data_IF_596105137552
#
_entry.id   IF_596105137552
#
_cell.length_a   1.000
_cell.length_b   1.000
_cell.length_c   1.000
_cell.angle_alpha   90.00
_cell.angle_beta   90.00
_cell.angle_gamma   90.00
#
_symmetry.space_group_name_H-M   'P 1'
#
loop_
_entity.id
_entity.type
_entity.pdbx_description
1 polymer ?
#
# COMPACT_ATOMS: atom_id res chain seq x y z
N UNK A 1 1.14 25.09 4.33
CA UNK A 1 0.05 25.04 3.60
C UNK A 1 -0.17 26.40 2.56
N UNK A 2 -0.41 26.00 1.33
CA UNK A 2 -0.50 27.02 0.26
C UNK A 2 -2.09 27.40 0.52
N UNK A 3 -1.89 28.33 1.02
CA UNK A 3 -2.99 29.02 1.57
C UNK A 3 -3.90 29.69 0.12
N UNK A 4 -5.14 29.61 -0.16
CA UNK A 4 -5.85 30.07 -1.62
C UNK A 4 -5.36 29.97 -3.06
N UNK A 5 -4.61 28.79 -3.31
CA UNK A 5 -3.81 29.12 -4.24
C UNK A 5 -5.41 28.06 -5.18
N UNK A 6 -5.19 28.26 -6.38
CA UNK A 6 -6.48 27.88 -7.31
C UNK A 6 -5.66 26.92 -8.44
N UNK A 7 -4.46 26.74 -7.92
CA UNK A 7 -3.36 26.04 -8.76
C UNK A 7 -3.61 24.41 -7.99
N UNK A 8 -3.94 23.09 -9.49
CA UNK A 8 -4.23 22.03 -8.15
C UNK A 8 -2.50 21.46 -8.27
N UNK A 9 -2.38 20.85 -7.03
CA UNK A 9 -1.27 20.33 -6.48
C UNK A 9 -0.14 19.93 -7.62
N UNK A 10 -0.62 19.14 -8.90
CA UNK A 10 0.06 18.20 -9.47
C UNK A 10 0.66 19.09 -10.85
N UNK A 11 -0.12 20.07 -10.83
CA UNK A 11 0.29 21.24 -11.86
C UNK A 11 1.48 21.94 -11.27
N UNK A 12 1.40 22.19 -9.77
CA UNK A 12 2.12 22.80 -9.00
C UNK A 12 3.97 21.88 -9.19
N UNK A 13 3.40 20.52 -8.90
CA UNK A 13 4.44 19.67 -8.82
C UNK A 13 5.58 19.75 -10.80
N UNK A 14 4.51 19.61 -11.70
CA UNK A 14 5.08 19.47 -12.53
C UNK A 14 5.61 20.34 -13.03
N UNK A 15 5.63 21.36 -13.03
CA UNK A 15 5.70 23.02 -13.06
C UNK A 15 7.36 23.40 -12.29
N UNK A 16 7.57 22.89 -11.39
CA UNK A 16 8.57 22.43 -10.44
C UNK A 16 9.69 21.74 -10.30
N UNK A 17 9.50 20.15 -11.27
CA UNK A 17 9.75 19.47 -11.73
C UNK A 17 10.85 19.70 -12.44
N UNK A 18 10.61 20.73 -13.39
CA UNK A 18 11.24 21.13 -14.93
C UNK A 18 12.90 21.87 -13.99
N UNK A 19 12.01 22.53 -13.49
CA UNK A 19 13.14 23.51 -12.64
C UNK A 19 14.22 22.72 -11.73
N UNK A 20 13.66 21.86 -10.76
CA UNK A 20 14.61 21.22 -10.20
C UNK A 20 15.08 19.99 -11.23
N UNK A 21 15.06 19.24 -12.00
CA UNK A 21 16.10 18.86 -12.87
C UNK A 21 16.97 18.91 -13.37
N UNK A 22 16.66 20.46 -14.00
CA UNK A 22 17.91 21.04 -14.50
C UNK A 22 18.55 21.89 -13.76
N UNK A 23 18.28 21.89 -11.74
CA UNK A 23 18.89 22.64 -11.18
C UNK A 23 20.29 21.58 -10.91
N UNK A 24 21.42 21.84 -10.93
CA UNK A 24 22.87 21.15 -11.00
C UNK A 24 22.77 20.83 -9.28
N UNK A 25 23.15 19.87 -8.52
CA UNK A 25 23.10 19.32 -7.62
C UNK A 25 23.44 17.96 -7.09
N UNK A 26 24.81 17.59 -5.96
CA UNK A 26 24.88 16.38 -5.76
C UNK A 26 23.81 15.86 -4.91
N UNK A 27 22.78 14.69 -5.48
CA UNK A 27 21.73 13.92 -4.33
C UNK A 27 20.82 13.41 -5.97
N UNK A 28 20.06 12.59 -5.32
CA UNK A 28 18.35 12.66 -6.01
C UNK A 28 17.75 13.47 -5.11
N UNK A 29 16.80 14.07 -6.10
CA UNK A 29 16.08 14.73 -5.83
C UNK A 29 14.28 14.03 -6.01
N UNK A 30 13.55 13.71 -5.04
CA UNK A 30 12.29 13.38 -5.11
C UNK A 30 11.35 14.23 -4.69
N UNK A 31 10.20 14.25 -5.19
CA UNK A 31 8.85 14.57 -5.10
C UNK A 31 7.63 13.83 -4.72
N UNK A 32 7.57 14.09 -3.04
CA UNK A 32 6.34 13.38 -2.23
C UNK A 32 5.44 14.78 -1.98
N UNK A 33 3.88 14.10 -2.93
CA UNK A 33 2.98 14.57 -2.25
C UNK A 33 2.02 14.01 -1.57
N UNK A 34 1.69 14.78 -0.33
CA UNK A 34 0.58 14.04 0.79
C UNK A 34 -0.64 14.19 0.10
N UNK A 35 -0.92 12.38 0.22
CA UNK A 35 -2.53 12.45 0.01
C UNK A 35 -3.00 12.17 1.39
N UNK A 36 -4.54 13.13 0.89
CA UNK A 36 -5.18 12.66 2.45
C UNK A 36 -5.79 11.68 2.02
N UNK A 37 -5.16 10.86 3.09
CA UNK A 37 -5.66 9.26 3.35
C UNK A 37 -4.90 8.57 4.22
N UNK A 38 -5.04 7.26 4.82
CA UNK A 38 -4.23 6.35 5.09
C UNK A 38 -2.90 6.47 4.00
N UNK A 39 -2.18 6.59 4.52
CA UNK A 39 -0.06 6.58 4.27
C UNK A 39 -0.53 4.78 3.35
N UNK A 40 -0.73 5.09 1.75
CA UNK A 40 -0.66 3.92 0.75
C UNK A 40 1.08 3.78 0.40
N UNK A 41 0.78 2.53 0.08
CA UNK A 41 2.47 2.26 -0.40
C UNK A 41 2.27 3.11 -1.62
N UNK A 42 3.37 2.69 -2.40
CA UNK A 42 3.95 3.49 -3.48
C UNK A 42 2.88 2.40 -4.89
N UNK A 43 2.21 2.83 -6.04
CA UNK A 43 1.68 1.98 -7.20
C UNK A 43 2.38 1.18 -7.49
N UNK A 44 3.77 1.16 -7.78
CA UNK A 44 5.07 0.37 -7.88
C UNK A 44 6.09 0.03 -7.03
N UNK A 45 5.94 -0.67 -6.10
CA UNK A 45 6.66 -1.47 -5.32
C UNK A 45 6.66 -2.88 -5.03
N UNK A 46 8.42 -3.37 -5.82
CA UNK A 46 8.19 -4.79 -6.13
C UNK A 46 9.34 -4.89 -4.95
N UNK A 47 9.63 -6.21 -4.25
CA UNK A 47 10.45 -6.38 -3.94
C UNK A 47 11.58 -7.37 -4.20
N UNK A 48 12.62 -7.26 -4.54
CA UNK A 48 13.63 -7.78 -5.22
C UNK A 48 14.10 -9.12 -4.82
N UNK A 49 14.14 -10.11 -4.45
CA UNK A 49 14.78 -11.41 -3.31
C UNK A 49 15.64 -12.44 -3.61
N UNK A 50 16.18 -12.81 -2.86
CA UNK A 50 17.98 -13.51 -2.93
C UNK A 50 18.66 -13.94 -2.07
N UNK A 51 19.57 -14.14 -2.20
CA UNK A 51 20.83 -14.76 -1.76
C UNK A 51 21.96 -14.19 -2.04
N UNK A 52 22.13 -14.11 -3.24
CA UNK A 52 23.36 -12.97 -3.94
C UNK A 52 22.33 -11.61 -4.10
N UNK A 53 23.62 -10.59 -3.40
CA UNK A 53 22.99 -9.24 -3.17
C UNK A 53 23.48 -8.83 -5.18
N UNK A 54 24.31 -9.21 -5.50
CA UNK A 54 25.10 -8.62 -6.72
C UNK A 54 24.03 -8.94 -7.98
N UNK A 55 23.50 -10.62 -7.53
CA UNK A 55 22.21 -11.21 -8.57
C UNK A 55 21.02 -10.09 -8.25
N UNK A 56 20.86 -10.18 -7.03
CA UNK A 56 19.67 -9.26 -6.28
C UNK A 56 19.61 -7.69 -7.40
N UNK A 57 20.70 -6.72 -7.09
CA UNK A 57 20.74 -5.69 -7.76
C UNK A 57 20.58 -5.69 -9.12
N UNK A 58 21.26 -6.80 -10.12
CA UNK A 58 21.14 -6.64 -11.43
C UNK A 58 19.78 -7.06 -12.12
N UNK A 59 18.96 -8.18 -11.32
CA UNK A 59 17.61 -8.48 -11.50
C UNK A 59 17.01 -7.16 -11.18
N UNK A 60 16.71 -6.12 -10.11
CA UNK A 60 16.20 -4.66 -9.70
C UNK A 60 16.24 -3.82 -10.62
N UNK A 61 17.98 -4.04 -11.64
CA UNK A 61 18.20 -2.91 -12.24
C UNK A 61 17.43 -3.01 -13.76
N UNK A 62 16.82 -4.55 -13.80
CA UNK A 62 16.32 -4.78 -14.88
C UNK A 62 14.81 -4.69 -15.02
N UNK A 63 14.24 -5.04 -13.43
CA UNK A 63 12.58 -4.17 -12.90
C UNK A 63 12.68 -2.94 -13.35
N UNK A 64 13.33 -2.21 -12.73
CA UNK A 64 13.19 -0.70 -13.01
C UNK A 64 13.09 -0.17 -14.38
N UNK A 65 14.09 -0.97 -15.31
CA UNK A 65 14.15 -0.66 -16.88
C UNK A 65 12.36 -1.13 -17.52
N UNK A 66 11.90 -2.24 -17.02
CA UNK A 66 10.59 -2.89 -17.34
C UNK A 66 9.57 -1.01 -16.66
N UNK A 67 10.24 -1.04 -15.30
CA UNK A 67 9.24 -0.21 -14.78
C UNK A 67 9.10 1.19 -15.31
N UNK A 68 9.94 1.78 -16.11
CA UNK A 68 10.43 2.77 -16.72
C UNK A 68 9.66 3.25 -17.78
N UNK A 69 9.45 2.30 -18.84
CA UNK A 69 8.89 1.55 -19.66
C UNK A 69 6.92 1.48 -19.72
N UNK A 70 6.77 1.64 -18.48
CA UNK A 70 5.13 1.47 -18.50
C UNK A 70 4.53 3.45 -18.87
N UNK A 71 3.57 3.28 -19.67
CA UNK A 71 3.03 4.88 -19.43
C UNK A 71 2.74 5.71 -18.52
N UNK A 72 3.24 6.64 -18.21
CA UNK A 72 2.75 7.62 -16.70
C UNK A 72 3.77 6.91 -15.70
N UNK A 73 4.90 6.34 -15.46
CA UNK A 73 5.74 5.74 -14.34
C UNK A 73 6.15 7.22 -14.33
N UNK A 74 6.66 7.65 -12.94
CA UNK A 74 7.88 8.09 -12.48
C UNK A 74 8.19 7.90 -11.12
N UNK A 75 9.83 8.72 -11.53
CA UNK A 75 10.49 8.47 -9.82
C UNK A 75 10.60 7.45 -10.55
N UNK A 76 11.19 6.34 -11.32
CA UNK A 76 11.55 4.64 -10.46
C UNK A 76 13.14 4.63 -10.27
N UNK A 77 13.15 4.07 -9.00
CA UNK A 77 14.19 4.07 -7.63
C UNK A 77 14.74 2.84 -7.14
N UNK A 78 14.92 2.41 -6.95
CA UNK A 78 15.23 1.64 -5.68
C UNK A 78 16.04 2.13 -4.86
N UNK A 79 15.96 0.72 -3.53
CA UNK A 79 16.52 1.78 -2.01
C UNK A 79 17.64 0.89 -1.87
N UNK A 80 18.38 0.74 -2.55
CA UNK A 80 19.76 0.11 -2.30
C UNK A 80 20.66 1.19 -2.59
N UNK A 81 20.50 2.50 -1.37
CA UNK A 81 21.98 3.28 -1.86
C UNK A 81 23.42 3.29 -1.16
N UNK A 82 24.17 3.71 -1.94
CA UNK A 82 25.52 3.29 -1.82
C UNK A 82 25.46 4.12 -0.12
N UNK A 83 26.68 3.28 0.45
CA UNK A 83 26.74 3.79 1.90
C UNK A 83 27.95 5.07 1.89
N UNK A 84 28.73 5.03 3.12
CA UNK A 84 29.64 5.93 3.19
C UNK A 84 30.63 6.05 2.17
N UNK A 85 31.77 6.34 1.56
CA UNK A 85 32.76 5.70 1.51
C UNK A 85 33.57 5.18 2.22
N UNK A 86 34.00 3.73 2.09
CA UNK A 86 34.84 2.92 3.12
C UNK A 86 36.00 3.04 2.08
N UNK A 87 37.28 3.39 2.93
CA UNK A 87 38.73 3.17 3.00
C UNK A 87 39.17 1.54 3.24
N UNK A 88 39.75 1.53 2.62
CA UNK A 88 40.42 -0.08 3.00
C UNK A 88 41.52 -0.09 2.90
N UNK A 89 42.44 -0.22 3.57
CA UNK A 89 43.70 -0.49 3.82
C UNK A 89 44.14 -2.07 3.49
N UNK A 90 44.84 -2.44 2.17
CA UNK A 90 45.76 -3.58 2.23
C UNK A 90 46.70 -3.44 2.52
N UNK A 91 47.37 -4.69 3.25
CA UNK A 91 48.65 -4.75 3.82
C UNK A 91 49.55 -5.41 2.39
N UNK A 92 50.58 -4.69 2.02
CA UNK A 92 51.55 -5.17 1.13
C UNK A 92 52.16 -5.93 1.65
N UNK A 93 52.53 -7.44 1.06
CA UNK A 93 53.18 -8.64 1.72
C UNK A 93 54.87 -8.05 1.32
N UNK A 94 55.17 -8.01 0.42
CA UNK A 94 56.44 -7.17 0.18
C UNK A 94 56.83 -6.45 0.78
N UNK A 95 55.99 -5.26 1.13
CA UNK A 95 56.65 -4.03 1.85
C UNK A 95 56.72 -4.59 3.29
N UNK A 96 55.65 -5.74 3.81
CA UNK A 96 55.82 -5.92 5.11
C UNK A 96 56.93 -6.96 5.52
N UNK A 97 57.04 -7.45 4.57
CA UNK A 97 58.61 -8.53 4.40
C UNK A 97 59.74 -7.84 4.52
N UNK A 98 59.89 -7.15 3.55
CA UNK A 98 61.26 -6.64 3.80
C UNK A 98 61.52 -5.55 4.64
N UNK A 99 60.66 -4.98 5.55
CA UNK A 99 60.27 -4.17 7.00
C UNK A 99 60.29 -5.19 8.41
N UNK A 100 60.00 -6.48 8.03
CA UNK A 100 59.93 -7.46 8.89
C UNK A 100 58.67 -7.09 10.10
N UNK A 101 57.57 -6.88 9.52
CA UNK A 101 56.53 -6.26 10.21
C UNK A 101 55.52 -7.69 9.66
N UNK A 102 54.91 -8.09 10.95
CA UNK A 102 53.68 -8.93 10.51
C UNK A 102 52.34 -7.73 10.27
N UNK A 103 51.61 -8.68 9.67
CA UNK A 103 50.39 -7.94 9.29
C UNK A 103 49.78 -7.75 10.80
N UNK A 104 49.31 -8.71 11.40
CA UNK A 104 48.53 -8.03 12.98
C UNK A 104 49.64 -7.10 13.90
N UNK A 105 50.73 -6.97 13.62
CA UNK A 105 51.46 -5.82 14.45
C UNK A 105 51.04 -4.57 13.23
N UNK A 106 51.19 -4.31 12.18
CA UNK A 106 50.21 -3.45 11.38
C UNK A 106 49.12 -3.40 11.61
N UNK A 107 48.29 -3.87 11.70
CA UNK A 107 46.86 -4.09 12.16
C UNK A 107 46.26 -3.51 13.82
N UNK A 108 46.63 -3.79 14.90
CA UNK A 108 47.61 -3.02 15.92
C UNK A 108 47.79 -1.50 16.00
N UNK A 109 49.33 -1.34 15.13
CA UNK A 109 49.42 0.24 15.09
C UNK A 109 48.08 1.23 14.50
N UNK A 110 47.39 0.35 13.55
CA UNK A 110 46.68 1.23 12.74
C UNK A 110 45.63 1.69 13.60
N UNK A 111 44.89 0.55 14.32
CA UNK A 111 43.53 0.52 15.11
C UNK A 111 44.47 1.09 16.44
N UNK A 112 45.44 1.80 16.90
CA UNK A 112 45.96 2.40 17.79
C UNK A 112 45.94 4.06 17.62
N UNK A 113 46.59 4.23 15.90
CA UNK A 113 46.43 5.42 15.76
C UNK A 113 44.89 6.26 14.86
N UNK A 114 44.19 5.27 14.76
CA UNK A 114 42.68 5.36 14.19
C UNK A 114 41.46 6.01 15.99
N UNK A 115 41.62 4.47 16.67
CA UNK A 115 40.84 4.32 17.52
C UNK A 115 40.92 4.46 19.03
N UNK A 116 42.02 4.02 18.76
CA UNK A 116 42.81 3.57 20.38
C UNK A 116 42.63 2.16 20.26
N UNK A 117 43.45 1.49 21.53
CA UNK A 117 43.54 0.20 22.23
C UNK A 117 42.97 0.08 23.50
N UNK A 118 42.24 -0.34 24.13
CA UNK A 118 42.12 -0.98 25.44
C UNK A 118 42.98 -1.49 25.96
N UNK A 119 44.22 -1.14 26.43
CA UNK A 119 45.48 -1.82 27.27
C UNK A 119 45.20 -2.14 28.54
N UNK A 120 44.21 -1.66 29.62
CA UNK A 120 43.91 -2.03 31.05
C UNK A 120 42.52 -1.51 31.51
N UNK A 121 41.98 -1.89 32.75
CA UNK A 121 41.14 -1.52 33.01
C UNK A 121 41.42 -0.96 34.66
N UNK A 122 40.88 0.09 35.59
CA UNK A 122 41.11 0.06 36.71
C UNK A 122 39.70 0.42 37.45
N UNK A 123 39.75 1.13 38.28
CA UNK A 123 38.26 0.86 39.53
C UNK A 123 38.46 2.13 39.61
N UNK A 124 37.58 2.90 39.61
CA UNK A 124 37.49 4.16 39.83
C UNK A 124 35.85 4.55 40.25
N UNK A 125 36.05 5.06 41.57
CA UNK A 125 34.46 5.10 43.12
C UNK A 125 34.05 3.84 42.96
N UNK A 126 34.34 2.57 42.42
CA UNK A 126 33.01 0.95 42.36
C UNK A 126 33.26 1.13 40.96
N UNK A 127 33.07 2.00 40.01
CA UNK A 127 33.11 1.47 38.69
C UNK A 127 34.08 1.01 37.78
N UNK A 128 33.99 0.49 36.45
CA UNK A 128 35.24 -0.07 35.81
C UNK A 128 35.62 0.99 34.99
N UNK A 129 36.50 1.47 34.54
CA UNK A 129 37.10 2.33 33.90
C UNK A 129 38.18 1.74 32.91
N UNK A 130 37.81 1.64 31.35
CA UNK A 130 38.61 1.59 30.50
C UNK A 130 39.94 2.30 30.32
N UNK A 131 41.25 1.64 29.87
CA UNK A 131 42.27 2.84 29.68
C UNK A 131 42.79 2.30 28.27
N UNK A 132 42.38 3.57 27.25
CA UNK A 132 42.45 3.32 26.25
C UNK A 132 44.01 3.99 25.89
N UNK A 133 45.19 3.29 25.15
CA UNK A 133 45.63 4.39 24.37
C UNK A 133 46.05 4.71 22.84
N UNK A 134 45.76 6.10 22.48
CA UNK A 134 45.42 6.38 21.49
C UNK A 134 46.68 7.34 21.11
N UNK A 135 47.08 7.18 19.54
CA UNK A 135 48.16 8.17 19.09
C UNK A 135 47.88 9.92 19.63
N UNK A 136 48.73 10.08 20.02
CA UNK A 136 48.55 11.51 20.33
C UNK A 136 49.07 12.40 18.66
N UNK A 137 47.94 12.82 18.23
CA UNK A 137 48.01 13.42 17.19
C UNK A 137 47.86 14.99 17.57
N UNK A 138 48.73 15.65 16.81
CA UNK A 138 49.13 17.19 17.44
C UNK A 138 47.43 17.88 17.43
N UNK A 139 47.88 19.52 17.66
CA UNK A 139 46.53 19.98 18.26
C UNK A 139 45.55 20.35 17.15
N UNK A 140 45.98 20.23 15.85
CA UNK A 140 44.77 21.15 14.99
C UNK A 140 44.26 20.09 14.65
N UNK A 141 42.71 20.19 15.26
CA UNK A 141 41.80 18.94 14.62
C UNK A 141 41.30 18.72 13.16
N UNK A 142 41.33 19.79 12.44
CA UNK A 142 40.96 19.59 10.84
C UNK A 142 41.52 18.81 10.18
N UNK A 143 43.05 18.92 10.27
CA UNK A 143 43.98 18.18 9.67
C UNK A 143 44.24 16.83 9.58
N UNK A 144 44.17 16.27 11.02
CA UNK A 144 44.24 14.93 11.32
C UNK A 144 43.24 13.95 10.71
N UNK A 145 42.26 14.51 10.10
CA UNK A 145 40.92 13.55 9.53
C UNK A 145 41.16 13.37 8.21
N UNK A 146 41.93 13.20 7.56
CA UNK A 146 42.48 12.76 6.10
C UNK A 146 43.20 11.83 5.96
N UNK A 147 43.28 11.56 5.25
CA UNK A 147 43.66 9.63 4.81
C UNK A 147 44.63 9.94 4.76
N UNK A 148 45.19 11.34 4.18
CA UNK A 148 46.66 11.47 3.73
C UNK A 148 47.49 11.83 5.31
N UNK A 149 47.35 12.34 5.97
CA UNK A 149 47.74 12.31 7.33
C UNK A 149 47.64 11.13 8.03
N UNK A 150 46.40 10.15 8.01
CA UNK A 150 46.81 8.74 8.18
C UNK A 150 48.22 7.91 7.47
N UNK A 151 48.22 8.13 6.79
CA UNK A 151 48.98 7.17 5.51
C UNK A 151 50.71 7.87 6.21
N UNK A 152 50.65 9.17 6.31
CA UNK A 152 51.93 9.66 6.96
C UNK A 152 51.99 9.69 7.95
N UNK A 153 51.55 8.83 8.50
CA UNK A 153 51.75 8.41 10.33
C UNK A 153 53.23 7.90 10.27
N UNK A 154 54.17 8.21 10.46
CA UNK A 154 55.50 7.43 10.92
C UNK A 154 55.15 6.45 12.23
N UNK A 155 55.55 5.41 11.71
CA UNK A 155 55.30 4.11 12.46
C UNK A 155 56.80 3.74 13.05
N UNK A 156 57.16 3.38 14.18
CA UNK A 156 58.39 3.27 14.30
C UNK A 156 58.35 1.51 14.16
N UNK A 157 59.15 0.87 13.85
CA UNK A 157 59.44 -0.57 13.77
C UNK A 157 59.96 -1.24 14.75
N UNK A 158 60.02 -2.82 14.80
CA UNK A 158 60.72 -3.19 15.95
C UNK A 158 62.08 -3.60 15.78
N UNK A 159 62.90 -3.34 14.34
CA UNK A 159 64.51 -3.00 13.87
C UNK A 159 64.66 -1.93 14.01
N UNK A 160 64.50 -0.78 14.29
CA UNK A 160 64.43 0.27 15.35
C UNK A 160 64.32 1.40 13.78
N UNK A 161 63.81 1.40 12.73
CA UNK A 161 63.63 2.11 11.69
C UNK A 161 62.33 2.77 12.20
N UNK A 162 62.05 3.89 11.02
CA UNK A 162 60.31 4.32 11.30
C UNK A 162 60.75 4.41 9.84
N UNK A 163 59.41 4.27 9.30
CA UNK A 163 58.63 3.76 8.22
C UNK A 163 57.12 5.09 8.24
N UNK A 164 56.64 4.81 7.27
CA UNK A 164 55.57 5.42 6.72
C UNK A 164 54.06 4.39 6.80
N UNK A 165 53.14 4.55 7.37
CA UNK A 165 52.10 3.75 6.93
C UNK A 165 51.88 3.57 5.79
N UNK A 166 51.85 4.47 4.84
CA UNK A 166 51.37 4.73 3.39
C UNK A 166 52.60 3.36 2.86
N UNK A 167 53.63 3.28 2.98
CA UNK A 167 54.79 2.60 2.65
C UNK A 167 54.75 1.01 2.84
N UNK A 168 53.15 0.73 3.70
CA UNK A 168 53.19 -0.75 4.09
C UNK A 168 51.88 -1.19 3.56
N UNK A 169 51.20 -0.45 3.15
CA UNK A 169 49.86 -0.60 2.64
C UNK A 169 50.06 0.17 1.31
N UNK A 170 48.12 -1.04 0.59
CA UNK A 170 47.74 -0.34 -0.74
C UNK A 170 46.68 0.26 -0.05
N UNK A 171 46.17 1.79 -0.42
CA UNK A 171 45.02 2.26 -0.23
C UNK A 171 43.70 1.77 -1.16
N UNK A 172 42.66 1.43 -0.88
CA UNK A 172 41.53 1.10 -2.24
C UNK A 172 40.46 1.96 -1.32
N UNK A 173 39.75 3.23 -2.23
CA UNK A 173 38.40 3.75 -1.90
C UNK A 173 37.16 3.19 -2.50
N UNK A 174 36.65 2.26 -1.81
CA UNK A 174 34.97 2.28 -2.13
C UNK A 174 33.63 2.46 -1.45
N UNK A 175 32.75 2.84 -2.41
CA UNK A 175 31.43 2.73 -1.83
C UNK A 175 31.26 1.82 -0.84
N UNK A 176 30.92 1.77 0.47
CA UNK A 176 30.60 0.91 1.55
C UNK A 176 29.21 0.29 0.93
N UNK A 177 29.11 -0.92 1.12
CA UNK A 177 26.93 -1.00 1.15
C UNK A 177 26.60 -0.57 2.28
N UNK A 178 25.11 0.64 1.98
CA UNK A 178 24.30 1.19 2.59
C UNK A 178 23.87 0.25 4.39
N UNK A 179 22.49 0.10 3.90
CA UNK A 179 21.85 -0.73 4.56
C UNK A 179 21.30 -1.96 3.78
N UNK A 180 21.85 -3.02 4.24
CA UNK A 180 21.32 -4.01 3.53
C UNK A 180 19.87 -4.95 4.66
N UNK A 181 18.89 -4.42 3.70
CA UNK A 181 17.36 -5.02 4.28
C UNK A 181 17.01 -6.47 3.55
N UNK A 182 16.46 -7.27 4.89
CA UNK A 182 15.62 -8.81 4.54
C UNK A 182 14.30 -8.59 4.54
N UNK A 183 13.68 -9.45 3.80
CA UNK A 183 12.01 -9.58 3.51
C UNK A 183 12.03 -10.97 4.17
N UNK A 184 11.14 -11.26 4.69
CA UNK A 184 10.86 -13.24 4.96
C UNK A 184 12.72 -14.10 4.78
N UNK A 185 13.46 -13.64 5.87
CA UNK A 185 14.78 -13.63 5.93
C UNK A 185 15.63 -14.13 4.55
N UNK A 186 15.50 -13.32 3.42
CA UNK A 186 16.20 -13.34 2.28
C UNK A 186 16.68 -11.75 2.11
N UNK A 187 17.99 -11.46 1.48
CA UNK A 187 18.37 -10.20 0.82
C UNK A 187 17.33 -9.43 0.38
N UNK A 188 16.87 -8.18 0.57
CA UNK A 188 16.02 -7.59 -0.35
C UNK A 188 16.16 -6.21 -0.88
N UNK A 189 16.08 -6.03 -2.61
CA UNK A 189 16.07 -4.60 -3.06
C UNK A 189 14.81 -4.49 -3.10
N UNK A 190 13.89 -2.73 -2.93
CA UNK A 190 12.91 -2.62 -3.24
C UNK A 190 13.06 -1.88 -4.49
N UNK A 191 12.35 -2.10 -5.36
CA UNK A 191 12.20 -1.40 -6.65
C UNK A 191 10.86 -0.36 -6.41
N UNK A 192 10.59 1.37 -6.21
CA UNK A 192 9.33 1.59 -6.36
C UNK A 192 9.87 2.68 -7.26
N UNK A 193 8.31 2.72 -7.59
CA UNK A 193 8.02 4.06 -8.90
C UNK A 193 6.12 4.54 -8.61
N UNK A 194 6.42 5.76 -9.02
CA UNK A 194 5.33 6.83 -8.86
C UNK A 194 4.80 6.31 -10.50
N UNK A 195 3.26 6.34 -10.01
CA UNK A 195 2.36 5.81 -11.40
C UNK A 195 1.34 7.47 -11.04
N UNK A 196 1.37 7.69 -12.47
CA UNK A 196 -0.11 8.60 -12.85
C UNK A 196 -1.27 7.92 -13.21
N UNK A 197 -2.42 8.18 -12.38
CA UNK A 197 -3.80 6.76 -12.55
C UNK A 197 -4.48 7.74 -13.34
N UNK A 198 -3.97 8.93 -14.09
CA UNK A 198 -4.55 9.29 -15.36
C UNK A 198 -4.58 8.87 -16.50
N UNK A 199 -3.49 8.33 -16.60
CA UNK A 199 -2.57 7.49 -17.47
C UNK A 199 -3.13 5.87 -17.39
N UNK A 200 -2.36 5.40 -16.24
CA UNK A 200 -2.43 4.03 -16.12
C UNK A 200 -2.67 3.43 -14.82
N UNK A 201 -3.58 2.26 -14.76
CA UNK A 201 -4.06 2.16 -13.61
C UNK A 201 -2.88 1.26 -12.37
N UNK A 202 -2.64 0.93 -11.55
CA UNK A 202 -1.91 0.38 -10.54
C UNK A 202 -1.73 -1.04 -10.86
N UNK A 203 -3.46 -1.75 -10.85
CA UNK A 203 -3.34 -3.43 -11.20
C UNK A 203 -2.87 -3.69 -12.76
N UNK A 204 -2.70 -2.78 -13.63
CA UNK A 204 -2.99 -2.57 -14.84
C UNK A 204 -0.60 -2.16 -15.16
N UNK A 205 -0.43 -1.30 -14.71
CA UNK A 205 0.95 -1.23 -14.40
C UNK A 205 1.94 -2.74 -13.99
N UNK A 206 1.15 -2.78 -12.62
CA UNK A 206 2.23 -4.02 -11.99
C UNK A 206 1.62 -5.56 -12.78
N UNK A 207 0.52 -5.48 -13.81
CA UNK A 207 0.62 -6.96 -14.44
C UNK A 207 1.59 -6.56 -15.76
N UNK A 208 1.73 -5.18 -16.38
CA UNK A 208 2.75 -5.10 -17.46
C UNK A 208 4.36 -5.80 -16.92
N UNK A 209 4.21 -5.17 -15.63
CA UNK A 209 5.63 -5.41 -14.91
C UNK A 209 5.52 -6.66 -14.40
N UNK A 210 4.63 -7.27 -14.42
CA UNK A 210 4.30 -9.43 -14.11
C UNK A 210 5.09 -10.18 -15.35
N UNK A 211 4.35 -9.63 -16.27
CA UNK A 211 4.62 -9.80 -17.71
C UNK A 211 6.25 -9.95 -18.38
N UNK A 212 6.30 -8.86 -17.98
CA UNK A 212 7.72 -8.18 -18.52
C UNK A 212 8.93 -9.09 -17.80
N UNK A 213 8.77 -9.19 -16.33
CA UNK A 213 9.75 -10.34 -16.01
C UNK A 213 9.88 -11.35 -16.15
N UNK A 214 8.41 -11.82 -16.15
CA UNK A 214 8.01 -13.45 -16.38
C UNK A 214 9.12 -13.68 -18.36
N UNK A 215 9.39 -12.78 -18.43
CA UNK A 215 10.26 -12.94 -20.48
C UNK A 215 11.20 -12.89 -19.97
N UNK A 216 12.08 -12.66 -18.66
CA UNK A 216 13.49 -12.67 -18.06
C UNK A 216 13.48 -13.33 -17.03
N UNK A 217 12.64 -14.00 -16.17
CA UNK A 217 13.36 -14.63 -14.79
C UNK A 217 13.98 -15.87 -15.01
N UNK A 218 13.88 -15.99 -16.11
CA UNK A 218 15.45 -17.41 -16.53
C UNK A 218 16.61 -16.80 -16.49
N UNK A 219 17.14 -15.78 -16.65
CA UNK A 219 18.31 -15.08 -16.03
C UNK A 219 18.53 -15.31 -14.59
N UNK A 220 17.66 -15.09 -14.12
CA UNK A 220 17.60 -14.91 -12.59
C UNK A 220 17.16 -16.10 -11.45
N UNK A 221 17.77 -16.98 -11.74
CA UNK A 221 17.00 -18.38 -11.28
C UNK A 221 17.26 -18.19 -9.69
N UNK A 222 17.87 -17.64 -9.23
CA UNK A 222 17.96 -17.93 -7.39
C UNK A 222 17.30 -15.93 -7.21
N UNK A 223 16.25 -15.39 -7.91
CA UNK A 223 15.69 -14.12 -7.55
C UNK A 223 14.16 -14.48 -7.97
N UNK A 224 13.53 -14.11 -6.10
CA UNK A 224 11.99 -14.20 -6.89
C UNK A 224 12.07 -12.36 -6.81
N UNK A 225 10.55 -12.08 -7.44
CA UNK A 225 9.76 -11.16 -6.88
C UNK A 225 8.12 -10.89 -5.79
N UNK A 226 8.50 -10.50 -4.97
CA UNK A 226 7.34 -9.51 -4.41
C UNK A 226 6.42 -8.64 -4.36
N UNK A 227 5.31 -8.84 -5.07
CA UNK A 227 4.79 -7.43 -5.34
C UNK A 227 3.94 -6.59 -3.87
N UNK A 228 4.56 -5.59 -4.02
CA UNK A 228 3.92 -5.37 -2.09
C UNK A 228 3.53 -3.57 -2.42
N UNK A 229 3.39 -3.08 -1.81
CA UNK A 229 3.11 -1.25 -1.50
C UNK A 229 1.38 -1.48 -1.84
N UNK A 230 0.99 -0.61 -2.30
CA UNK A 230 -0.60 -0.33 -3.33
C UNK A 230 -1.46 -1.72 -3.84
N UNK A 231 -0.61 -2.35 -4.72
CA UNK A 231 -1.22 -3.44 -5.19
C UNK A 231 -1.43 -4.70 -4.30
N UNK A 232 -0.85 -4.70 -2.80
CA UNK A 232 -0.81 -5.49 -1.62
C UNK A 232 -1.60 -5.03 -0.63
N UNK A 233 -1.43 -3.72 -0.59
CA UNK A 233 -2.90 -3.20 0.16
C UNK A 233 -4.12 -3.37 -0.37
N UNK A 234 -4.34 -2.83 -1.38
CA UNK A 234 -5.86 -3.56 -2.51
C UNK A 234 -6.28 -4.83 -2.40
N UNK A 235 -5.68 -6.15 -2.64
CA UNK A 235 -5.63 -7.25 -2.39
C UNK A 235 -5.80 -7.60 -1.14
N UNK A 236 -5.26 -7.61 -0.02
CA UNK A 236 -5.78 -7.71 1.11
C UNK A 236 -7.11 -6.80 1.54
N UNK A 237 -7.19 -6.30 1.29
CA UNK A 237 -8.09 -5.55 1.68
C UNK A 237 -9.35 -5.78 1.10
N UNK A 238 -9.52 -5.98 -0.83
CA UNK A 238 -10.17 -6.80 -1.58
C UNK A 238 -10.53 -8.47 -0.40
N UNK A 239 -9.61 -9.09 -0.16
CA UNK A 239 -9.71 -10.32 0.27
C UNK A 239 -10.55 -9.81 1.80
N UNK A 240 -10.06 -9.37 2.26
CA UNK A 240 -11.05 -9.27 3.82
C UNK A 240 -12.57 -8.91 3.49
N UNK A 241 -12.67 -7.69 2.85
CA UNK A 241 -14.21 -7.49 2.24
C UNK A 241 -14.39 -8.19 1.83
N UNK A 242 -14.38 -9.27 1.06
CA UNK A 242 -15.11 -10.46 0.31
C UNK A 242 -15.49 -11.60 1.79
N UNK A 243 -14.98 -12.19 2.39
CA UNK A 243 -15.01 -12.55 3.75
C UNK A 243 -15.82 -11.62 4.63
N UNK A 244 -15.66 -10.69 4.60
CA UNK A 244 -16.74 -9.80 5.83
C UNK A 244 -17.67 -9.74 5.30
N UNK A 245 -18.22 -9.38 3.43
CA UNK A 245 -19.48 -9.42 2.96
C UNK A 245 -20.30 -10.88 3.58
N UNK A 246 -19.38 -12.02 2.92
CA UNK A 246 -20.32 -12.71 3.03
C UNK A 246 -20.91 -13.46 3.92
N UNK A 247 -19.67 -12.92 5.42
CA UNK A 247 -20.36 -13.05 7.07
C UNK A 247 -21.10 -11.91 7.40
N UNK A 248 -21.09 -10.83 6.50
CA UNK A 248 -23.06 -10.12 6.78
C UNK A 248 -23.54 -10.05 6.52
N UNK A 249 -23.58 -10.91 4.99
CA UNK A 249 -24.77 -10.88 4.24
C UNK A 249 -25.95 -12.50 4.90
N UNK A 250 -24.62 -13.22 5.95
CA UNK A 250 -24.90 -14.51 6.13
C UNK A 250 -26.18 -14.14 7.29
N UNK A 251 -25.39 -13.44 8.21
CA UNK A 251 -26.10 -12.75 9.52
C UNK A 251 -27.28 -12.00 9.41
N UNK A 252 -26.88 -11.85 7.96
CA UNK A 252 -28.50 -10.55 7.72
C UNK A 252 -29.88 -11.68 7.60
N UNK A 253 -29.19 -12.91 6.96
CA UNK A 253 -29.77 -13.96 6.38
C UNK A 253 -30.51 -14.29 7.54
N UNK A 254 -29.39 -14.71 8.23
CA UNK A 254 -30.56 -15.47 9.87
C UNK A 254 -31.39 -14.94 10.72
N UNK A 255 -30.88 -13.01 10.78
CA UNK A 255 -31.56 -12.40 11.31
C UNK A 255 -33.30 -12.28 10.67
N UNK A 256 -33.01 -12.28 9.12
CA UNK A 256 -34.28 -12.19 8.79
C UNK A 256 -34.88 -13.55 8.53
N UNK A 257 -34.60 -14.72 8.60
CA UNK A 257 -34.97 -16.27 9.07
C UNK A 257 -35.67 -15.80 10.40
N UNK A 258 -35.29 -15.63 11.16
CA UNK A 258 -35.57 -15.52 12.50
C UNK A 258 -36.92 -14.74 12.67
N UNK A 259 -36.79 -13.36 11.91
CA UNK A 259 -37.53 -12.53 12.12
C UNK A 259 -39.31 -12.91 11.38
N UNK A 260 -38.75 -13.37 10.22
CA UNK A 260 -40.12 -13.63 9.05
C UNK A 260 -40.18 -14.56 9.45
N UNK A 261 -39.99 -15.81 10.79
CA UNK A 261 -40.06 -17.41 10.70
C UNK A 261 -40.19 -17.99 9.42
N UNK A 262 -39.34 -17.68 8.36
CA UNK A 262 -39.12 -18.21 6.78
C UNK A 262 -37.90 -17.91 6.28
N UNK A 263 -37.09 -19.23 5.04
CA UNK A 263 -36.12 -19.20 4.52
C UNK A 263 -36.28 -18.63 3.16
N UNK A 264 -37.51 -18.13 2.68
CA UNK A 264 -37.68 -17.51 1.07
C UNK A 264 -37.64 -15.99 1.27
N UNK A 265 -38.37 -15.31 2.39
CA UNK A 265 -38.63 -13.96 2.39
C UNK A 265 -37.32 -13.43 2.82
N UNK A 266 -36.11 -13.64 3.20
CA UNK A 266 -34.91 -13.21 3.20
C UNK A 266 -34.35 -13.35 1.99
N UNK A 267 -34.21 -14.54 1.23
CA UNK A 267 -33.96 -14.74 -0.07
C UNK A 267 -34.12 -13.54 -0.88
N UNK A 268 -35.46 -13.30 -1.15
CA UNK A 268 -36.23 -12.22 -1.41
C UNK A 268 -35.96 -10.73 -1.40
N UNK A 269 -35.38 -10.46 0.12
CA UNK A 269 -35.02 -9.51 0.58
C UNK A 269 -33.53 -9.03 0.04
N UNK A 270 -32.93 -10.05 0.07
CA UNK A 270 -31.44 -9.98 0.10
C UNK A 270 -31.05 -9.73 -1.48
N UNK A 271 -32.21 -9.84 -2.37
CA UNK A 271 -32.43 -9.95 -4.22
C UNK A 271 -32.19 -8.46 -3.98
N UNK A 272 -32.72 -7.14 -2.94
CA UNK A 272 -32.05 -5.90 -3.41
C UNK A 272 -30.73 -5.36 -3.33
N UNK A 273 -30.07 -6.91 -2.94
CA UNK A 273 -28.12 -6.66 -2.93
C UNK A 273 -27.59 -6.32 -4.18
N UNK A 274 -27.82 -7.69 -5.47
CA UNK A 274 -27.69 -7.36 -6.46
C UNK A 274 -28.22 -5.82 -7.26
N UNK A 275 -29.09 -5.42 -6.93
CA UNK A 275 -30.07 -4.61 -7.52
C UNK A 275 -29.26 -2.97 -6.98
N UNK A 276 -28.80 -3.13 -6.07
CA UNK A 276 -27.96 -1.95 -5.55
C UNK A 276 -26.95 -1.94 -6.22
N UNK A 277 -26.31 -2.83 -6.63
CA UNK A 277 -25.16 -3.09 -7.42
C UNK A 277 -25.41 -2.26 -8.58
N UNK A 278 -26.24 -3.36 -9.40
CA UNK A 278 -26.18 -2.37 -11.06
C UNK A 278 -26.43 -0.96 -10.53
N UNK A 279 -27.23 -0.47 -9.68
CA UNK A 279 -27.49 0.88 -9.32
C UNK A 279 -25.74 1.90 -9.49
N UNK A 280 -24.83 1.30 -8.79
CA UNK A 280 -23.44 2.00 -8.86
C UNK A 280 -22.60 1.86 -9.89
N UNK A 281 -22.95 0.86 -10.37
CA UNK A 281 -22.29 0.33 -11.63
C UNK A 281 -22.58 1.28 -12.76
N UNK A 282 -23.96 1.60 -12.55
CA UNK A 282 -24.72 2.81 -13.88
C UNK A 282 -24.26 4.01 -12.92
N UNK A 283 -24.04 4.30 -11.94
CA UNK A 283 -23.57 5.58 -11.45
C UNK A 283 -21.88 5.79 -12.71
N UNK A 284 -21.20 4.46 -11.70
CA UNK A 284 -19.95 4.74 -12.41
C UNK A 284 -19.84 4.85 -13.85
N UNK A 285 -20.88 4.76 -14.69
CA UNK A 285 -20.71 4.59 -16.10
C UNK A 285 -21.13 5.92 -16.09
N UNK A 286 -21.95 6.52 -15.91
CA UNK A 286 -22.54 8.12 -16.17
C UNK A 286 -21.71 8.84 -15.65
N UNK A 287 -20.94 8.83 -14.55
CA UNK A 287 -20.30 9.63 -13.80
C UNK A 287 -18.46 9.67 -13.99
N UNK A 288 -18.39 8.42 -14.92
CA UNK A 288 -16.80 8.67 -15.53
C UNK A 288 -15.96 8.13 -14.58
N UNK A 289 -16.59 8.03 -13.59
CA UNK A 289 -15.25 7.01 -12.55
C UNK A 289 -15.25 5.92 -12.52
N UNK A 290 -13.65 6.38 -12.17
CA UNK A 290 -13.15 4.54 -12.10
C UNK A 290 -13.69 3.42 -10.72
N UNK A 291 -13.98 2.72 -11.19
CA UNK A 291 -13.65 1.66 -10.03
C UNK A 291 -12.90 1.34 -8.40
N UNK A 292 -13.05 2.24 -7.39
CA UNK A 292 -12.04 2.40 -7.14
C UNK A 292 -12.74 1.59 -5.33
N UNK A 293 -11.36 1.16 -4.55
CA UNK A 293 -11.52 0.44 -3.16
C UNK A 293 -12.26 1.23 -2.13
N UNK A 294 -12.53 2.91 -2.41
CA UNK A 294 -13.55 3.02 -1.49
C UNK A 294 -14.87 3.26 -2.27
N UNK A 295 -15.14 3.05 -3.27
CA UNK A 295 -16.72 2.63 -4.24
C UNK A 295 -16.89 1.10 -3.20
N UNK A 296 -16.08 0.43 -3.37
CA UNK A 296 -16.44 -0.98 -2.76
C UNK A 296 -17.17 -0.89 -0.97
N UNK A 297 -15.82 -0.36 -0.29
CA UNK A 297 -16.66 0.50 0.85
C UNK A 297 -18.57 0.94 1.10
N UNK A 298 -18.39 1.67 0.02
CA UNK A 298 -19.85 2.71 -0.27
C UNK A 298 -20.57 1.22 -0.80
N UNK A 299 -20.34 0.41 -1.36
CA UNK A 299 -21.09 -0.77 -2.06
C UNK A 299 -21.56 -1.79 -0.84
N UNK A 300 -20.44 -2.05 -0.15
CA UNK A 300 -20.72 -2.68 1.51
C UNK A 300 -21.70 -2.14 2.22
N UNK A 301 -21.81 -0.77 2.65
CA UNK A 301 -22.30 0.21 3.33
C UNK A 301 -23.68 0.04 2.79
N UNK A 302 -23.45 0.20 1.40
CA UNK A 302 -25.34 0.00 0.94
C UNK A 302 -25.83 -0.71 1.06
N UNK A 303 -25.14 -2.25 0.96
CA UNK A 303 -26.17 -3.30 1.54
C UNK A 303 -27.19 -3.56 2.36
N UNK A 304 -26.48 -2.61 3.43
CA UNK A 304 -27.91 -2.61 4.76
C UNK A 304 -28.35 -1.54 4.83
N UNK A 305 -28.65 -0.45 3.56
CA UNK A 305 -28.97 0.57 3.72
C UNK A 305 -29.95 -0.03 2.99
N UNK A 306 -29.98 -0.74 1.67
CA UNK A 306 -31.01 -1.41 0.77
C UNK A 306 -31.98 -2.14 0.68
N UNK A 307 -31.61 -3.09 1.85
CA UNK A 307 -32.60 -4.13 2.81
C UNK A 307 -33.34 -3.69 2.89
N UNK A 308 -33.42 -1.88 3.95
CA UNK A 308 -34.65 -1.84 4.85
C UNK A 308 -35.72 -1.22 4.17
N UNK A 309 -35.72 -0.81 2.82
CA UNK A 309 -36.87 -0.80 2.00
C UNK A 309 -37.64 -2.08 1.07
N UNK A 310 -36.93 -2.93 1.49
CA UNK A 310 -37.66 -4.32 1.03
C UNK A 310 -38.69 -5.05 2.60
N UNK A 311 -37.56 -5.02 3.71
CA UNK A 311 -38.02 -5.65 4.76
C UNK A 311 -39.84 -4.66 5.05
N UNK A 312 -39.40 -3.51 5.35
CA UNK A 312 -40.99 -2.60 5.61
C UNK A 312 -41.82 -2.97 4.62
N UNK A 313 -41.96 -2.94 2.94
CA UNK A 313 -42.44 -3.67 2.38
C UNK A 313 -43.31 -5.35 2.18
N UNK A 314 -41.85 -5.79 3.04
CA UNK A 314 -42.63 -7.45 3.00
C UNK A 314 -43.25 -7.87 3.94
N UNK A 315 -42.94 -6.77 5.24
CA UNK A 315 -43.97 -6.88 6.47
C UNK A 315 -44.69 -6.50 6.88
N UNK A 316 -44.92 -5.36 5.97
CA UNK A 316 -46.92 -4.55 5.49
C UNK A 316 -47.33 -5.80 4.82
N UNK A 317 -46.89 -6.64 3.51
CA UNK A 317 -47.73 -7.47 3.45
C UNK A 317 -47.58 -8.70 4.06
N UNK A 318 -47.05 -9.25 4.92
CA UNK A 318 -47.39 -9.91 6.09
C UNK A 318 -48.70 -9.80 6.28
N UNK A 319 -48.39 -8.56 7.27
CA UNK A 319 -49.51 -8.37 8.10
C UNK A 319 -51.03 -8.40 7.52
N UNK A 320 -51.03 -7.99 6.22
CA UNK A 320 -52.16 -8.02 5.33
C UNK A 320 -52.63 -9.36 5.24
N UNK A 321 -51.42 -10.18 4.94
CA UNK A 321 -51.95 -11.68 4.49
C UNK A 321 -52.56 -12.17 5.98
N UNK A 322 -52.04 -12.49 7.28
CA UNK A 322 -52.29 -12.64 8.41
C UNK A 322 -53.62 -11.89 8.61
N UNK A 323 -54.14 -10.75 8.06
CA UNK A 323 -55.11 -10.20 8.42
C UNK A 323 -56.43 -10.89 7.23
N UNK A 324 -56.32 -11.95 6.38
CA UNK A 324 -57.01 -12.63 5.61
C UNK A 324 -57.00 -12.33 4.15
N UNK A 325 -56.38 -11.11 3.74
CA UNK A 325 -56.22 -10.84 2.60
C UNK A 325 -55.61 -11.64 1.49
N UNK A 326 -56.11 -11.89 0.50
CA UNK A 326 -55.33 -13.23 -0.68
C UNK A 326 -54.02 -12.02 -0.88
N UNK A 327 -53.26 -12.86 -1.02
CA UNK A 327 -51.66 -12.65 -1.45
C UNK A 327 -51.47 -12.01 -2.76
N UNK A 328 -52.60 -11.46 -3.83
CA UNK A 328 -52.17 -10.51 -4.93
C UNK A 328 -52.16 -9.24 -4.06
N UNK A 329 -53.92 -8.71 -3.31
CA UNK A 329 -54.44 -7.48 -2.85
C UNK A 329 -53.18 -7.47 -1.71
N UNK A 330 -53.07 -8.48 -0.98
CA UNK A 330 -52.02 -7.46 0.27
C UNK A 330 -50.47 -7.46 0.13
N UNK A 331 -50.33 -7.47 -0.91
CA UNK A 331 -48.74 -7.31 -1.96
C UNK A 331 -49.14 -5.79 -1.91
N UNK A 332 -50.49 -5.58 -3.18
CA UNK A 332 -50.33 -4.61 -3.64
C UNK A 332 -51.03 -3.17 -2.65
N UNK A 333 -51.75 -3.63 -1.69
CA UNK A 333 -51.81 -2.52 -0.94
C UNK A 333 -50.80 -2.01 0.17
N UNK A 334 -49.68 -3.05 0.32
CA UNK A 334 -49.09 -2.97 1.05
C UNK A 334 -47.66 -1.83 -0.04
N UNK A 335 -47.53 -2.14 -1.15
CA UNK A 335 -47.03 -1.46 -1.99
C UNK A 335 -47.20 0.25 -2.37
N UNK A 336 -48.63 0.53 -2.18
CA UNK A 336 -49.45 1.42 -2.18
C UNK A 336 -48.97 2.31 -0.77
N UNK A 337 -49.11 1.74 0.35
CA UNK A 337 -49.27 2.50 1.17
C UNK A 337 -47.81 2.68 2.05
N UNK A 338 -46.46 1.68 1.42
CA UNK A 338 -45.19 2.13 1.59
C UNK A 338 -44.78 2.36 0.61
N UNK A 339 -44.79 3.26 -0.47
CA UNK A 339 -44.15 4.00 -1.85
C UNK A 339 -43.83 5.27 -1.30
N UNK A 340 -44.38 6.07 -0.34
CA UNK A 340 -44.10 7.29 -0.16
C UNK A 340 -43.04 7.33 1.30
N UNK A 341 -43.67 6.09 2.02
CA UNK A 341 -42.44 6.44 3.34
C UNK A 341 -41.01 6.37 2.89
N UNK A 342 -41.23 4.75 1.78
CA UNK A 342 -39.44 4.17 1.59
C UNK A 342 -39.31 5.12 0.64
N UNK A 343 -39.92 6.20 -0.32
CA UNK A 343 -38.99 7.51 -1.10
C UNK A 343 -38.67 8.47 -0.23
N UNK A 344 -39.58 8.77 1.00
CA UNK A 344 -38.60 9.68 1.63
C UNK A 344 -37.62 9.33 2.11
N UNK A 345 -37.50 8.35 2.64
CA UNK A 345 -36.50 7.89 3.24
C UNK A 345 -35.38 7.34 2.61
N UNK A 346 -35.51 7.21 1.18
CA UNK A 346 -34.19 7.03 0.16
C UNK A 346 -34.02 8.15 -0.33
N UNK A 347 -35.03 9.70 -0.37
CA UNK A 347 -34.70 10.64 -0.46
C UNK A 347 -33.78 11.57 0.35
N UNK A 348 -34.04 11.41 1.88
CA UNK A 348 -33.59 11.84 2.52
C UNK A 348 -32.26 11.64 2.55
N UNK A 349 -32.20 9.97 2.62
CA UNK A 349 -30.43 9.87 2.51
C UNK A 349 -29.69 10.65 1.48
N UNK A 350 -30.55 9.88 0.20
CA UNK A 350 -29.44 11.03 -0.67
C UNK A 350 -28.82 12.28 -0.75
N UNK A 351 -30.84 13.08 -0.20
CA UNK A 351 -30.07 14.37 0.28
C UNK A 351 -29.01 14.81 1.03
N UNK A 352 -29.18 13.80 2.35
CA UNK A 352 -27.77 13.76 2.86
C UNK A 352 -26.42 13.87 2.75
N UNK A 353 -26.10 13.02 1.63
CA UNK A 353 -25.06 12.18 0.98
C UNK A 353 -24.02 13.33 -0.15
N UNK A 354 -25.85 14.25 -0.60
CA UNK A 354 -25.56 14.76 -2.29
C UNK A 354 -24.15 15.81 -2.09
N UNK A 355 -24.43 16.26 -0.85
CA UNK A 355 -23.27 17.33 -1.02
C UNK A 355 -21.92 16.55 -1.37
N UNK A 356 -21.72 15.30 -0.11
CA UNK A 356 -20.19 14.62 -0.44
C UNK A 356 -19.98 14.13 -1.48
N UNK A 357 -21.00 13.14 -1.71
CA UNK A 357 -21.07 12.88 -3.65
C UNK A 357 -20.65 13.35 -4.62
N UNK A 358 -21.06 14.34 -4.75
CA UNK A 358 -20.89 15.45 -5.92
C UNK A 358 -20.04 16.45 -5.66
N UNK A 359 -19.23 16.42 -4.63
CA UNK A 359 -17.96 17.35 -3.73
C UNK A 359 -18.40 18.92 -4.06
N UNK A 360 -19.64 18.94 -3.54
CA UNK A 360 -20.24 20.61 -3.26
C UNK A 360 -19.49 20.88 -2.30
N UNK A 361 -18.77 22.17 -2.07
CA UNK A 361 -17.52 22.46 -1.26
C UNK A 361 -16.14 21.95 -0.94
N UNK A 362 -16.21 20.90 -2.15
CA UNK A 362 -14.35 20.42 -1.97
C UNK A 362 -14.94 18.55 -2.26
N UNK A 363 -13.99 18.22 -2.76
CA UNK A 363 -13.84 17.04 -3.23
C UNK A 363 -13.04 15.83 -2.19
N UNK A 364 -13.49 15.18 -1.88
CA UNK A 364 -12.91 14.18 -0.90
C UNK A 364 -12.67 13.07 -1.75
N UNK A 365 -11.20 12.87 -1.66
CA UNK A 365 -11.11 11.43 -2.36
C UNK A 365 -11.36 10.65 -2.01
N UNK A 366 -11.39 10.08 -0.39
CA UNK A 366 -12.15 9.04 0.26
C UNK A 366 -13.97 8.87 0.19
N UNK A 367 -14.29 9.91 0.99
CA UNK A 367 -15.84 10.31 1.19
C UNK A 367 -16.79 9.91 -0.38
N UNK A 368 -15.92 10.88 -1.24
CA UNK A 368 -16.82 11.33 -2.33
C UNK A 368 -16.92 9.77 -2.85
N UNK A 369 -16.36 9.00 -3.23
CA UNK A 369 -16.31 7.46 -4.00
C UNK A 369 -17.21 6.99 -2.96
N UNK A 370 -17.31 6.94 -1.79
CA UNK A 370 -18.01 6.12 -0.76
C UNK A 370 -19.48 7.01 -0.80
N UNK A 371 -19.74 8.16 -0.85
CA UNK A 371 -21.25 9.02 -1.13
C UNK A 371 -21.63 8.61 -2.29
N UNK A 372 -21.02 8.63 -3.35
CA UNK A 372 -21.54 8.35 -4.70
C UNK A 372 -21.79 6.82 -5.05
N UNK A 373 -21.61 6.09 -4.46
CA UNK A 373 -21.85 4.98 -4.77
C UNK A 373 -23.37 4.36 -3.64
N UNK A 374 -23.30 4.87 -2.84
CA UNK A 374 -24.72 5.06 -1.82
C UNK A 374 -25.59 5.47 -2.32
N UNK A 375 -25.46 7.16 -3.08
CA UNK A 375 -27.06 8.08 -3.67
C UNK A 375 -26.78 7.20 -5.14
N UNK A 376 -26.07 6.70 -5.54
CA UNK A 376 -26.58 6.00 -7.49
C UNK A 376 -27.11 4.71 -6.98
N UNK A 377 -26.89 4.01 -6.05
CA UNK A 377 -27.30 2.73 -5.84
C UNK A 377 -28.16 3.04 -4.80
N UNK A 378 -28.29 3.58 -3.73
CA UNK A 378 -30.00 3.78 -3.42
C UNK A 378 -30.64 4.17 -4.13
N UNK A 379 -30.56 5.04 -4.69
CA UNK A 379 -31.45 5.84 -6.08
C UNK A 379 -32.50 4.52 -6.87
N UNK A 380 -31.35 3.83 -7.85
CA UNK A 380 -31.86 2.38 -8.50
C UNK A 380 -32.08 1.88 -7.50
N UNK A 381 -31.92 1.05 -6.70
CA UNK A 381 -32.32 -0.36 -5.85
C UNK A 381 -33.96 0.52 -5.05
N UNK A 382 -33.98 1.80 -4.52
CA UNK A 382 -35.61 1.96 -4.18
C UNK A 382 -36.35 1.94 -5.44
N UNK A 383 -36.11 2.50 -6.94
CA UNK A 383 -36.46 2.68 -7.77
C UNK A 383 -37.52 0.15 -8.06
N UNK A 384 -35.81 0.20 -8.73
CA UNK A 384 -36.59 -1.25 -8.88
C UNK A 384 -37.07 -1.89 -7.75
N UNK A 385 -36.89 -2.26 -6.22
CA UNK A 385 -36.95 -2.82 -5.40
C UNK A 385 -39.01 -3.13 -5.34
N UNK A 386 -39.27 -1.19 -5.57
CA UNK A 386 -40.64 -1.14 -5.40
C UNK A 386 -41.39 -2.02 -6.73
N UNK A 387 -40.63 -2.63 -7.88
CA UNK A 387 -41.21 -3.19 -8.65
C UNK A 387 -40.78 -4.80 -8.42
N UNK A 388 -39.89 -5.12 -8.48
CA UNK A 388 -39.34 -6.22 -8.20
C UNK A 388 -39.91 -7.27 -7.06
N UNK A 389 -39.45 -6.46 -5.91
CA UNK A 389 -39.93 -7.27 -4.13
C UNK A 389 -41.51 -7.61 -4.93
N UNK A 390 -42.38 -6.78 -4.76
CA UNK A 390 -43.52 -7.40 -4.83
C UNK A 390 -43.81 -8.54 -6.13
N UNK A 391 -43.05 -8.42 -6.99
CA UNK A 391 -43.25 -9.90 -8.29
C UNK A 391 -42.93 -10.82 -7.50
N UNK A 392 -41.55 -11.10 -6.96
CA UNK A 392 -40.78 -12.16 -6.29
C UNK A 392 -42.09 -12.53 -5.11
N UNK A 393 -42.29 -11.73 -4.37
CA UNK A 393 -43.40 -12.14 -3.65
C UNK A 393 -44.63 -12.57 -3.94
N UNK A 394 -45.25 -12.56 -5.18
CA UNK A 394 -45.86 -13.00 -5.39
C UNK A 394 -46.01 -14.23 -6.29
N UNK A 395 -44.36 -14.20 -6.68
CA UNK A 395 -43.97 -16.08 -7.10
C UNK A 395 -44.12 -16.49 -6.21
N UNK A 396 -43.39 -15.98 -5.01
CA UNK A 396 -42.68 -17.37 -4.00
C UNK A 396 -44.25 -17.79 -2.83
N UNK A 397 -44.74 -16.64 -2.53
CA UNK A 397 -45.45 -16.84 -1.64
C UNK A 397 -47.16 -16.70 -2.04
N UNK A 398 -47.45 -17.53 -3.10
CA UNK A 398 -48.86 -17.51 -3.89
C UNK A 398 -49.19 -18.43 -3.21
N UNK A 399 -50.71 -18.48 -2.76
CA UNK A 399 -51.61 -19.58 -2.33
C UNK A 399 -51.54 -20.59 -2.80
N UNK A 400 -51.60 -21.26 -2.35
CA UNK A 400 -51.83 -22.79 -2.68
C UNK A 400 -53.55 -23.08 -2.54
N UNK A 401 -53.89 -23.05 -3.81
CA UNK A 401 -55.36 -23.91 -4.22
C UNK A 401 -55.73 -24.69 -2.73
N UNK A 402 -56.68 -24.46 -2.29
CA UNK A 402 -57.28 -25.50 -1.25
C UNK A 402 -57.45 -26.83 -2.19
N UNK A 403 -56.89 -27.81 -1.36
CA UNK A 403 -57.20 -29.09 -2.27
C UNK A 403 -58.39 -29.65 -1.87
N UNK A 404 -59.33 -29.66 -3.01
CA UNK A 404 -61.23 -29.79 -2.55
C UNK A 404 -60.98 -31.03 -1.88
N UNK A 405 -61.51 -30.70 -0.95
CA UNK A 405 -61.57 -32.09 -0.09
C UNK A 405 -62.98 -32.81 -0.83
N UNK A 406 -62.49 -33.95 -1.29
CA UNK A 406 -63.55 -35.16 -2.07
C UNK A 406 -63.83 -35.59 -0.22
N UNK A 407 -65.62 -34.62 -0.66
CA UNK A 407 -66.15 -35.54 0.31
C UNK A 407 -67.09 -36.19 -0.34
N UNK A 408 -67.07 -37.87 -0.76
CA UNK A 408 -67.95 -38.24 -1.31
C UNK A 408 -68.38 -39.21 0.14
#
# INVERSE_FOLDING_TARGET
PLGDNSREVDAVVAAMREAVETSPGAGTKTFTTLSGGPPAGKAIAVKVRGDDFDEIQRAADAVKAIARNIPGTSDVKDDNLPGKPQFTLKANPDALRDNHVSAALLARLVRISVDGEVVAFTRDAGDKVELRVIANRATDADDLRTIDALLDTPLALPNGTVTRLGALVETDMQPSRGIIKHYNFKRTVTVEGNLDKAVTDTAVANNILKEGWAAIADQYPAVSLDFSGELEDIEESLNAMKVLFLLGVGIMFLILAAQFSSYFQPLMILMTVPLAFTGVAFGLAISGNPLSLYTMYGVIALTGIAVNSAIVLIDAANERKRAGFATTHAIVQAARRRVMPILITSTTTIGGLFSLAFGIGGKSLLWGPVAASIVWGLAFSTVLTLFVVPLLYLTFMRDRKPKKSQLA
#
